data_IF_435750432623
#
_entry.id   IF_435750432623
#
_cell.length_a   1.000
_cell.length_b   1.000
_cell.length_c   1.000
_cell.angle_alpha   90.00
_cell.angle_beta   90.00
_cell.angle_gamma   90.00
#
_symmetry.space_group_name_H-M   'P 1'
#
loop_
_entity.id
_entity.type
_entity.pdbx_description
1 polymer ?
#
# COMPACT_ATOMS: atom_id res chain seq x y z
N UNK A 1 -2.35 32.93 -4.62
CA UNK A 1 -2.07 31.79 -3.59
C UNK A 1 -2.13 30.53 -4.34
N UNK A 2 -3.41 30.04 -4.55
CA UNK A 2 -4.02 28.94 -4.89
C UNK A 2 -3.58 28.28 -6.46
N UNK A 3 -3.67 29.22 -7.46
CA UNK A 3 -2.51 28.98 -8.79
C UNK A 3 -1.29 28.76 -8.55
N UNK A 4 -0.62 29.00 -7.33
CA UNK A 4 0.84 29.26 -7.41
C UNK A 4 1.32 27.94 -6.92
N UNK A 5 0.28 27.58 -5.87
CA UNK A 5 0.58 26.15 -5.03
C UNK A 5 0.31 24.92 -6.14
N UNK A 6 -0.67 25.23 -6.76
CA UNK A 6 -1.31 24.12 -7.88
C UNK A 6 -0.30 23.72 -9.14
N UNK A 7 0.35 24.95 -9.59
CA UNK A 7 1.57 25.07 -10.69
C UNK A 7 2.61 24.26 -9.76
N UNK A 8 3.38 24.63 -9.25
CA UNK A 8 4.12 24.26 -8.52
C UNK A 8 4.16 22.54 -8.00
N UNK A 9 3.02 22.13 -7.44
CA UNK A 9 2.85 20.89 -7.31
C UNK A 9 2.54 20.29 -8.56
N UNK A 10 1.81 20.47 -9.45
CA UNK A 10 1.80 19.49 -10.73
C UNK A 10 2.98 19.58 -11.63
N UNK A 11 4.06 20.82 -11.47
CA UNK A 11 5.30 20.71 -12.37
C UNK A 11 6.64 20.10 -11.62
N UNK A 12 6.37 19.50 -9.99
CA UNK A 12 7.44 18.87 -9.34
C UNK A 12 7.07 17.98 -8.88
N UNK A 13 6.06 16.96 -8.42
CA UNK A 13 5.13 15.84 -8.77
C UNK A 13 5.50 14.89 -9.50
N UNK A 14 6.10 13.74 -9.21
CA UNK A 14 5.91 12.43 -10.68
C UNK A 14 4.55 12.23 -10.23
N UNK A 15 3.89 11.20 -11.71
CA UNK A 15 2.74 10.38 -11.61
C UNK A 15 2.13 9.92 -10.52
N UNK A 16 2.98 9.16 -10.24
CA UNK A 16 2.73 8.41 -8.99
C UNK A 16 2.40 8.75 -7.84
N UNK A 17 3.27 9.92 -7.84
CA UNK A 17 2.66 10.64 -6.12
C UNK A 17 1.37 11.79 -6.48
N UNK A 18 1.30 12.29 -7.26
CA UNK A 18 -0.19 13.00 -7.95
C UNK A 18 -0.80 11.69 -7.63
N UNK A 19 -0.97 10.70 -8.36
CA UNK A 19 -2.44 9.58 -8.28
C UNK A 19 -2.47 9.17 -7.22
N UNK A 20 -1.00 9.38 -5.74
CA UNK A 20 -1.74 8.77 -4.31
C UNK A 20 -2.45 10.20 -3.90
N UNK A 21 -1.85 11.09 -4.13
CA UNK A 21 -2.66 12.16 -3.35
C UNK A 21 -3.90 12.25 -3.57
N UNK A 22 -4.54 12.55 -5.03
CA UNK A 22 -5.43 12.74 -5.50
C UNK A 22 -6.56 11.18 -5.04
N UNK A 23 -5.76 10.03 -5.21
CA UNK A 23 -6.61 9.13 -4.52
C UNK A 23 -6.96 9.17 -2.99
N UNK A 24 -6.22 9.38 -1.83
CA UNK A 24 -5.77 10.11 -0.72
C UNK A 24 -7.34 10.83 -0.31
N UNK A 25 -7.24 12.59 -1.39
CA UNK A 25 -8.20 13.40 -1.40
C UNK A 25 -9.70 12.98 -1.61
N UNK A 26 -9.56 12.05 -2.25
CA UNK A 26 -11.08 11.57 -2.75
C UNK A 26 -11.66 10.35 -2.09
N UNK A 27 -10.60 9.57 -1.29
CA UNK A 27 -11.18 8.83 -0.01
C UNK A 27 -11.56 9.58 0.73
N UNK A 28 -10.79 10.42 1.35
CA UNK A 28 -11.19 11.49 2.63
C UNK A 28 -12.17 12.52 1.98
N UNK A 29 -13.07 12.52 1.10
CA UNK A 29 -14.26 13.52 0.29
C UNK A 29 -15.01 12.95 1.12
N UNK A 30 -15.83 14.43 1.60
CA UNK A 30 -16.91 14.05 2.58
C UNK A 30 -17.99 13.19 2.78
N UNK A 31 -18.49 12.64 1.35
CA UNK A 31 -19.21 11.78 0.43
C UNK A 31 -18.71 10.12 0.59
N UNK A 32 -17.27 9.77 0.62
CA UNK A 32 -16.40 8.82 0.62
C UNK A 32 -16.04 8.52 1.94
N UNK A 33 -15.51 9.15 2.89
CA UNK A 33 -14.79 9.42 4.24
C UNK A 33 -15.59 7.50 4.57
N UNK A 34 -16.70 7.91 4.92
CA UNK A 34 -17.32 6.67 6.06
C UNK A 34 -17.41 5.42 5.28
N UNK A 35 -17.37 5.36 3.76
CA UNK A 35 -17.32 3.99 2.91
C UNK A 35 -16.07 3.76 2.43
N UNK A 36 -15.03 4.77 2.33
CA UNK A 36 -13.55 3.93 2.15
C UNK A 36 -12.78 4.47 3.43
N UNK A 37 -12.33 4.95 4.00
CA UNK A 37 -11.49 5.86 5.30
C UNK A 37 -12.26 4.76 6.57
N UNK A 38 -13.19 5.52 7.03
CA UNK A 38 -13.44 4.55 8.17
C UNK A 38 -13.63 3.05 8.05
N UNK A 39 -14.63 2.56 7.06
CA UNK A 39 -14.48 1.20 6.58
C UNK A 39 -12.97 0.51 6.58
N UNK A 40 -11.48 1.28 5.75
CA UNK A 40 -10.05 0.82 5.58
C UNK A 40 -9.70 0.81 7.34
N UNK A 41 -9.96 1.64 8.28
CA UNK A 41 -10.00 2.10 9.88
C UNK A 41 -10.15 0.57 10.47
N UNK A 42 -11.40 0.28 10.86
CA UNK A 42 -12.19 -0.85 10.97
C UNK A 42 -11.69 -1.59 10.84
N UNK A 43 -11.34 -2.32 9.38
CA UNK A 43 -10.41 -3.66 9.07
C UNK A 43 -9.30 -3.43 9.54
N UNK A 44 -8.64 -2.14 9.65
CA UNK A 44 -7.35 -2.58 10.19
C UNK A 44 -7.53 -2.87 11.71
N UNK A 45 -7.94 -2.02 12.12
CA UNK A 45 -8.16 -2.60 13.49
C UNK A 45 -8.82 -3.75 13.89
N UNK A 46 -9.58 -4.57 13.54
CA UNK A 46 -9.84 -6.35 13.10
C UNK A 46 -8.73 -6.95 12.72
N UNK A 47 -8.14 -6.59 11.43
CA UNK A 47 -6.67 -7.04 11.22
C UNK A 47 -5.91 -7.03 12.72
N UNK A 48 -5.02 -6.39 12.63
CA UNK A 48 -4.35 -6.08 13.85
C UNK A 48 -4.65 -6.92 15.37
N UNK A 49 -6.08 -7.10 15.92
CA UNK A 49 -6.62 -7.78 17.31
C UNK A 49 -6.32 -9.52 16.73
N UNK A 50 -6.39 -9.95 15.32
CA UNK A 50 -6.31 -11.29 14.86
C UNK A 50 -5.11 -11.86 14.77
N UNK A 51 -3.96 -10.54 14.36
CA UNK A 51 -2.89 -10.82 14.27
C UNK A 51 -1.90 -10.53 15.63
N UNK A 52 -2.77 -10.00 16.55
CA UNK A 52 -2.27 -10.14 17.95
C UNK A 52 -2.84 -11.51 18.52
N UNK A 53 -3.81 -11.74 18.46
CA UNK A 53 -4.76 -12.88 18.87
C UNK A 53 -3.74 -14.35 19.01
N UNK A 54 -3.53 -14.30 17.72
CA UNK A 54 -2.05 -15.59 17.28
C UNK A 54 -0.96 -15.36 18.00
N UNK A 55 -0.60 -14.58 18.23
CA UNK A 55 1.01 -14.49 18.93
C UNK A 55 1.07 -14.01 19.97
N UNK A 56 0.33 -13.14 20.92
CA UNK A 56 -0.02 -13.09 22.26
C UNK A 56 -1.43 -13.60 22.81
N UNK A 57 -1.45 -15.02 22.65
CA UNK A 57 -2.59 -15.32 23.30
C UNK A 57 -2.19 -15.71 24.60
N UNK A 58 -2.86 -15.18 25.83
CA UNK A 58 -2.76 -15.65 27.26
C UNK A 58 -3.21 -16.54 27.47
N UNK A 59 -2.57 -17.88 27.72
CA UNK A 59 -3.21 -19.10 28.10
C UNK A 59 -3.40 -20.09 26.92
N UNK A 60 -3.68 -19.90 26.21
CA UNK A 60 -3.53 -21.04 24.95
C UNK A 60 -2.24 -21.16 24.14
N UNK A 61 -2.06 -22.48 23.28
CA UNK A 61 -0.87 -22.57 22.60
C UNK A 61 -1.25 -21.03 21.47
N UNK A 62 -0.69 -20.17 21.88
CA UNK A 62 -0.01 -19.14 20.51
C UNK A 62 1.62 -19.36 19.68
N UNK A 63 1.90 -18.34 18.82
CA UNK A 63 2.90 -18.95 17.83
C UNK A 63 4.23 -17.81 18.49
N UNK A 64 5.55 -18.69 18.78
CA UNK A 64 6.14 -17.47 18.98
C UNK A 64 6.50 -16.68 17.57
N UNK A 65 6.71 -17.43 16.26
CA UNK A 65 6.75 -16.39 15.06
C UNK A 65 5.77 -16.95 14.25
N UNK A 66 6.08 -16.03 13.30
CA UNK A 66 4.99 -16.49 11.92
C UNK A 66 5.96 -16.37 11.03
N UNK A 67 6.08 -16.99 10.46
CA UNK A 67 6.78 -17.15 8.76
C UNK A 67 6.34 -17.08 7.65
N UNK A 68 6.63 -16.25 6.99
CA UNK A 68 5.73 -15.71 5.37
C UNK A 68 6.84 -15.60 4.45
N UNK A 69 6.52 -15.74 3.11
CA UNK A 69 6.93 -15.34 2.43
C UNK A 69 7.34 -13.76 1.32
N UNK A 70 8.14 -13.24 1.35
CA UNK A 70 8.60 -12.08 1.58
C UNK A 70 8.00 -11.14 0.33
N UNK A 71 8.03 -12.08 -0.58
CA UNK A 71 7.29 -11.37 -1.92
C UNK A 71 6.55 -12.52 -2.92
N UNK A 72 5.79 -12.79 -3.39
CA UNK A 72 4.72 -13.64 -4.14
C UNK A 72 5.85 -13.94 -5.27
N UNK A 73 6.03 -12.82 -5.68
CA UNK A 73 6.99 -13.33 -7.25
C UNK A 73 9.08 -12.90 -7.27
N UNK A 74 9.28 -12.98 -8.49
CA UNK A 74 10.46 -12.72 -8.70
C UNK A 74 10.86 -11.17 -8.95
N UNK A 75 12.04 -10.35 -9.24
CA UNK A 75 12.03 -9.20 -9.20
C UNK A 75 11.45 -9.20 -10.55
N UNK A 76 10.92 -8.21 -11.09
CA UNK A 76 10.54 -7.17 -11.95
C UNK A 76 11.59 -6.74 -12.93
N UNK A 77 11.20 -6.98 -14.46
CA UNK A 77 12.50 -5.98 -14.92
C UNK A 77 11.66 -5.24 -15.50
N UNK A 78 12.91 -4.17 -15.23
CA UNK A 78 13.13 -2.65 -14.89
C UNK A 78 13.65 -1.76 -16.43
N UNK A 79 14.22 -2.57 -16.90
CA UNK A 79 14.70 -2.30 -18.20
C UNK A 79 14.27 -3.11 -19.02
N UNK A 80 14.26 -2.79 -20.43
CA UNK A 80 13.74 -3.66 -21.73
C UNK A 80 14.78 -3.52 -22.48
N UNK A 81 15.33 -3.89 -23.08
CA UNK A 81 16.46 -3.99 -24.11
C UNK A 81 16.57 -2.54 -25.05
N UNK A 82 17.49 -1.68 -24.92
CA UNK A 82 17.89 -0.72 -25.44
C UNK A 82 17.27 -0.24 -26.45
N UNK A 83 17.03 -1.36 -27.74
CA UNK A 83 16.13 -1.26 -28.69
C UNK A 83 14.86 -0.38 -29.09
N UNK A 84 14.00 -0.36 -27.86
CA UNK A 84 12.76 0.18 -28.28
C UNK A 84 12.48 0.83 -26.54
N UNK A 85 13.26 2.29 -26.67
CA UNK A 85 12.60 3.20 -25.64
C UNK A 85 10.95 3.24 -25.51
N UNK A 86 10.15 2.60 -25.77
CA UNK A 86 8.73 2.87 -25.45
C UNK A 86 8.14 1.57 -24.93
N UNK A 87 9.00 0.75 -24.84
CA UNK A 87 9.13 -0.63 -23.71
C UNK A 87 10.03 0.01 -22.37
N UNK A 88 9.86 1.18 -21.82
CA UNK A 88 10.00 0.77 -20.21
C UNK A 88 8.32 -0.11 -20.09
N UNK A 89 8.79 -1.21 -19.45
CA UNK A 89 7.27 -2.20 -19.22
C UNK A 89 6.27 -0.70 -18.55
N UNK A 90 5.09 -0.46 -18.99
CA UNK A 90 4.04 0.07 -18.28
C UNK A 90 3.70 -0.62 -17.09
N UNK A 91 4.25 -1.09 -16.10
CA UNK A 91 3.73 -1.93 -15.04
C UNK A 91 2.55 -1.35 -14.47
N UNK A 92 1.45 -2.03 -14.73
CA UNK A 92 0.53 -1.49 -14.28
C UNK A 92 0.29 -1.05 -12.61
N UNK A 93 0.06 0.01 -12.24
CA UNK A 93 -0.03 0.62 -10.72
C UNK A 93 -0.66 -0.23 -10.07
N UNK A 94 -1.56 -0.86 -10.28
CA UNK A 94 -2.48 -2.30 -9.68
C UNK A 94 -1.55 -3.54 -9.55
N UNK A 95 -0.55 -4.10 -10.33
CA UNK A 95 0.15 -5.28 -10.47
C UNK A 95 1.02 -4.84 -9.45
N UNK A 96 1.80 -3.75 -9.57
CA UNK A 96 2.32 -3.57 -8.53
C UNK A 96 2.09 -3.18 -6.60
N UNK A 97 0.97 -2.82 -6.31
CA UNK A 97 0.19 -3.41 -5.37
C UNK A 97 0.37 -4.67 -4.95
N UNK A 98 0.39 -5.46 -5.78
CA UNK A 98 0.18 -7.21 -5.43
C UNK A 98 1.39 -7.35 -4.74
N UNK A 99 2.39 -7.00 -5.08
CA UNK A 99 4.05 -7.36 -4.42
C UNK A 99 4.02 -6.87 -3.19
N UNK A 100 3.43 -6.01 -2.72
CA UNK A 100 3.66 -5.64 -0.74
C UNK A 100 2.34 -6.93 -0.09
N UNK A 101 1.45 -7.92 -1.02
CA UNK A 101 0.55 -8.45 -0.32
C UNK A 101 0.59 -9.31 1.00
N UNK A 102 2.19 -9.68 1.15
CA UNK A 102 2.80 -10.37 2.13
C UNK A 102 2.93 -9.47 3.10
N UNK A 103 3.67 -8.14 3.02
CA UNK A 103 4.31 -7.71 4.09
C UNK A 103 3.03 -6.00 4.33
N UNK A 104 2.00 -6.02 3.70
CA UNK A 104 1.42 -4.64 4.47
C UNK A 104 0.62 -5.45 5.66
N UNK A 105 -0.03 -5.99 5.81
CA UNK A 105 -0.40 -7.04 6.83
C UNK A 105 -0.26 -6.82 8.32
N UNK A 106 1.58 -6.67 8.11
CA UNK A 106 2.23 -6.82 9.66
C UNK A 106 2.09 -5.37 9.33
N UNK A 107 2.47 -4.48 8.57
CA UNK A 107 2.75 -2.99 8.73
C UNK A 107 1.31 -2.46 9.01
N UNK A 108 0.67 -3.09 8.90
CA UNK A 108 -0.95 -2.44 9.53
C UNK A 108 -1.24 -2.64 10.75
N UNK A 109 -0.54 -3.74 11.50
CA UNK A 109 -0.60 -4.17 12.66
C UNK A 109 0.63 -3.84 13.42
N UNK A 110 1.30 -3.19 13.09
CA UNK A 110 2.63 -2.66 13.34
C UNK A 110 3.47 -3.59 14.34
N UNK A 111 3.45 -4.61 13.81
CA UNK A 111 4.41 -6.00 14.52
C UNK A 111 5.56 -5.60 13.89
N UNK A 112 6.42 -6.50 14.90
CA UNK A 112 7.79 -6.97 13.97
C UNK A 112 7.95 -7.60 13.25
N UNK A 113 8.40 -7.04 11.90
CA UNK A 113 9.16 -8.65 10.75
C UNK A 113 10.13 -8.33 10.86
#
# INVERSE_FOLDING_TARGET
FETQISSTRVSNFGSEVIRRILCGTAVLSSNRFHTFYEGAATLRALLTKQLEEVVFQDGKEGVDFLLLPTSISLPPTIIGDEENEEEIAKVDATEAFANDVMTVPISLAGLPS
#
